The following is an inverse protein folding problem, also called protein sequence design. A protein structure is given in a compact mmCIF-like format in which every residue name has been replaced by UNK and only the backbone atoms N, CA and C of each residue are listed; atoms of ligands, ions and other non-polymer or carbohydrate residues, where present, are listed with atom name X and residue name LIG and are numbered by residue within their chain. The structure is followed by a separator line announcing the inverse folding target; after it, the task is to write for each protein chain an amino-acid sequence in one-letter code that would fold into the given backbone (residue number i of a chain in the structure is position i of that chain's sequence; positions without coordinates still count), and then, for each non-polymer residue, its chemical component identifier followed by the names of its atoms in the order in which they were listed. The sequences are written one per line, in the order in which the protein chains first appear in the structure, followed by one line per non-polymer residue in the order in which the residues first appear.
data_IF_148237104384
#
_entry.id   IF_148237104384
#
_cell.length_a   1.000
_cell.length_b   1.000
_cell.length_c   1.000
_cell.angle_alpha   90.00
_cell.angle_beta   90.00
_cell.angle_gamma   90.00
#
_symmetry.space_group_name_H-M   'P 1'
#
loop_
_entity.id
_entity.type
_entity.pdbx_description
1 polymer ?
#
# COMPACT_ATOMS: atom_id res chain seq x y z
N UNK A 1 -6.61 15.43 36.08
CA UNK A 1 -5.72 14.97 34.47
C UNK A 1 -6.63 15.38 33.65
N UNK A 2 -6.26 15.79 32.24
CA UNK A 2 -6.74 16.40 31.04
C UNK A 2 -7.07 15.17 29.79
N UNK A 3 -8.71 14.86 29.77
CA UNK A 3 -8.92 14.75 28.43
C UNK A 3 -8.96 15.33 27.60
N UNK A 4 -7.79 15.60 26.88
CA UNK A 4 -7.86 16.03 25.43
C UNK A 4 -7.76 15.05 24.09
N UNK A 5 -8.47 13.94 24.05
CA UNK A 5 -8.80 13.69 22.76
C UNK A 5 -9.23 14.74 21.51
N UNK A 6 -8.14 15.16 20.81
CA UNK A 6 -8.78 16.03 20.02
C UNK A 6 -9.04 14.84 18.49
N UNK A 7 -10.30 14.92 18.77
CA UNK A 7 -11.07 14.93 17.54
C UNK A 7 -11.19 15.91 16.72
N UNK A 8 -10.31 15.68 15.64
CA UNK A 8 -10.33 16.87 14.36
C UNK A 8 -11.59 16.43 13.77
N UNK A 9 -12.91 17.58 14.14
CA UNK A 9 -13.81 17.37 13.02
C UNK A 9 -13.40 18.15 11.72
N UNK A 10 -12.45 17.75 11.06
CA UNK A 10 -11.72 18.81 10.24
C UNK A 10 -12.65 18.88 8.47
N UNK A 11 -12.90 20.00 8.04
CA UNK A 11 -13.55 19.97 6.81
C UNK A 11 -13.73 18.89 5.64
N UNK A 12 -12.68 18.42 5.94
CA UNK A 12 -12.66 17.71 4.50
C UNK A 12 -12.65 15.71 5.10
N UNK A 13 -12.81 14.59 5.71
CA UNK A 13 -12.61 13.71 6.17
C UNK A 13 -11.72 12.65 5.20
N UNK A 14 -12.27 13.15 4.05
CA UNK A 14 -11.67 11.96 3.34
C UNK A 14 -10.02 12.63 2.74
N UNK A 15 -9.62 13.54 3.16
CA UNK A 15 -8.15 13.92 2.51
C UNK A 15 -7.60 13.78 4.05
N UNK A 16 -8.29 13.56 5.71
CA UNK A 16 -7.52 12.83 6.88
C UNK A 16 -7.01 11.61 6.40
N UNK A 17 -8.31 11.02 5.87
CA UNK A 17 -8.50 9.45 5.95
C UNK A 17 -7.04 8.98 4.93
N UNK A 18 -6.82 9.71 3.36
CA UNK A 18 -6.01 9.23 2.74
C UNK A 18 -4.56 9.68 3.25
N UNK A 19 -4.45 11.28 3.95
CA UNK A 19 -3.06 11.77 4.76
C UNK A 19 -2.72 10.25 5.65
N UNK A 20 -3.50 9.79 6.04
CA UNK A 20 -2.96 8.61 7.22
C UNK A 20 -2.92 7.76 7.11
N UNK A 21 -3.51 7.06 5.75
CA UNK A 21 -3.03 5.87 5.18
C UNK A 21 -1.67 5.97 4.44
N UNK A 22 -1.42 6.81 3.97
CA UNK A 22 0.14 7.49 3.23
C UNK A 22 0.71 7.65 4.30
N UNK A 23 0.72 8.60 5.29
CA UNK A 23 1.44 8.20 6.34
C UNK A 23 1.80 7.14 6.81
N UNK A 24 1.27 6.04 7.25
CA UNK A 24 1.54 4.45 8.12
C UNK A 24 2.84 3.98 6.85
N UNK A 25 2.39 4.36 5.89
CA UNK A 25 3.45 3.48 4.75
C UNK A 25 4.49 3.85 4.87
N UNK A 26 4.77 5.49 5.28
CA UNK A 26 6.06 5.86 5.30
C UNK A 26 6.71 5.90 6.41
N UNK A 27 6.28 5.66 7.36
CA UNK A 27 6.44 5.70 9.26
C UNK A 27 7.57 4.44 9.06
N UNK A 28 6.62 3.30 8.17
CA UNK A 28 7.06 1.53 8.71
C UNK A 28 7.84 1.56 7.27
N UNK A 29 8.38 2.20 6.32
CA UNK A 29 8.99 2.06 5.05
C UNK A 29 10.29 2.57 5.42
N UNK A 30 10.98 1.87 6.28
CA UNK A 30 12.54 2.14 6.89
C UNK A 30 13.86 1.78 5.64
N UNK A 31 14.70 2.71 5.39
CA UNK A 31 15.15 2.89 3.77
C UNK A 31 16.14 1.42 3.83
N UNK A 32 16.66 0.75 4.95
CA UNK A 32 17.20 -0.22 4.86
C UNK A 32 16.15 -1.50 3.99
N UNK A 33 15.10 -1.57 4.54
CA UNK A 33 14.58 -2.52 4.17
C UNK A 33 13.97 -2.53 2.50
N UNK A 34 14.38 -1.44 1.35
CA UNK A 34 14.56 -1.52 0.42
C UNK A 34 15.84 -1.01 -0.73
N UNK A 35 16.64 -1.21 0.05
CA UNK A 35 18.00 -1.21 -0.42
C UNK A 35 18.25 -2.63 -1.00
N UNK A 36 19.01 -2.07 -2.35
CA UNK A 36 19.01 -3.49 -3.17
C UNK A 36 20.37 -3.29 -3.52
N UNK A 37 21.41 -2.65 -3.10
CA UNK A 37 23.14 -2.80 -2.83
C UNK A 37 22.86 -4.07 -1.61
N UNK A 38 22.07 -3.88 -0.22
CA UNK A 38 22.35 -4.94 1.08
C UNK A 38 21.18 -6.00 1.18
N UNK A 39 20.14 -5.98 0.09
CA UNK A 39 18.78 -6.75 -0.18
C UNK A 39 18.77 -7.55 -1.42
N UNK A 40 18.34 -8.65 -2.01
CA UNK A 40 17.99 -8.81 -2.90
C UNK A 40 16.57 -8.34 -3.67
N UNK A 41 16.36 -8.55 -4.63
CA UNK A 41 15.44 -7.96 -4.95
C UNK A 41 14.07 -8.45 -4.83
N UNK A 42 14.60 -10.00 -4.34
CA UNK A 42 13.18 -10.72 -4.36
C UNK A 42 12.84 -10.52 -2.58
N UNK A 43 13.59 -10.25 -1.75
CA UNK A 43 13.64 -9.55 -0.62
C UNK A 43 12.70 -8.13 -0.43
N UNK A 44 13.49 -7.18 -1.38
CA UNK A 44 12.51 -6.10 -1.61
C UNK A 44 11.22 -6.11 -1.59
N UNK A 45 11.11 -6.96 -2.53
CA UNK A 45 9.81 -7.31 -2.90
C UNK A 45 8.37 -7.81 -2.07
N UNK A 46 9.24 -8.74 -1.41
CA UNK A 46 8.52 -9.24 -0.17
C UNK A 46 8.09 -8.18 0.96
N UNK A 47 9.48 -7.65 1.12
CA UNK A 47 9.29 -6.13 2.33
C UNK A 47 7.95 -5.49 1.80
N UNK A 48 8.20 -4.58 0.66
CA UNK A 48 7.19 -3.99 -0.19
C UNK A 48 6.02 -4.65 0.48
N UNK A 49 5.28 -6.05 -0.19
CA UNK A 49 4.27 -6.48 0.02
C UNK A 49 3.44 -6.51 1.41
N UNK A 50 4.89 -7.47 2.52
CA UNK A 50 3.95 -6.69 3.92
C UNK A 50 4.11 -5.73 4.60
N UNK A 51 4.64 -4.28 4.00
CA UNK A 51 4.42 -2.76 4.07
C UNK A 51 3.10 -2.43 3.33
N UNK A 52 2.40 -2.83 2.23
CA UNK A 52 1.40 -2.71 1.76
C UNK A 52 0.04 -3.50 2.39
N UNK A 53 0.40 -4.25 2.95
CA UNK A 53 -0.56 -5.62 3.75
C UNK A 53 -0.62 -4.87 5.24
N UNK A 54 0.13 -4.71 5.39
CA UNK A 54 0.16 -3.48 7.39
C UNK A 54 -0.93 -2.28 6.66
N UNK A 55 -0.40 -1.96 5.74
CA UNK A 55 -0.78 -0.59 5.46
C UNK A 55 -2.56 -0.52 5.21
N UNK A 56 -2.78 -1.32 4.45
CA UNK A 56 -3.90 -1.76 4.19
C UNK A 56 -5.32 -2.53 5.07
N UNK A 57 -4.11 -2.96 6.23
CA UNK A 57 -5.32 -3.67 7.58
C UNK A 57 -5.21 -2.17 7.88
N UNK A 58 -4.38 -1.18 8.75
CA UNK A 58 -4.61 -0.15 9.39
C UNK A 58 -5.43 0.99 8.52
N UNK A 59 -5.46 0.97 7.31
CA UNK A 59 -6.54 1.84 6.17
C UNK A 59 -8.18 1.35 6.58
N UNK A 60 -8.45 -0.23 6.70
CA UNK A 60 -9.34 -0.91 7.06
C UNK A 60 -9.94 -0.51 8.11
N UNK A 61 -8.85 -1.09 9.58
CA UNK A 61 -9.27 -0.36 10.77
C UNK A 61 -9.56 0.88 11.29
N UNK A 62 -9.28 1.75 10.21
CA UNK A 62 -9.62 3.25 10.26
C UNK A 62 -10.82 3.87 9.79
N UNK A 63 -11.11 2.65 8.46
CA UNK A 63 -12.31 2.93 7.82
C UNK A 63 -13.19 2.68 9.09
N UNK A 64 -13.40 1.55 9.80
CA UNK A 64 -14.14 1.06 10.44
C UNK A 64 -14.30 1.64 11.71
N UNK A 65 -13.37 2.62 12.11
CA UNK A 65 -13.78 3.17 13.33
C UNK A 65 -14.05 4.14 13.06
N UNK A 66 -14.78 4.72 12.06
CA UNK A 66 -15.23 6.13 11.56
C UNK A 66 -16.53 5.93 11.54
N UNK A 67 -17.92 7.10 12.47
CA UNK A 67 -19.06 7.12 12.20
C UNK A 67 -19.25 6.49 10.87
N UNK A 68 -20.36 5.87 10.63
CA UNK A 68 -21.26 5.54 9.43
C UNK A 68 -21.10 6.66 8.54
N UNK A 69 -21.58 7.60 8.30
CA UNK A 69 -21.52 8.72 8.19
C UNK A 69 -20.58 9.52 7.70
N UNK A 70 -19.00 9.19 8.10
CA UNK A 70 -18.21 9.71 7.90
C UNK A 70 -16.67 8.46 7.41
N UNK A 71 -17.90 7.22 7.16
CA UNK A 71 -16.82 5.97 6.53
C UNK A 71 -16.50 6.39 4.88
N UNK A 72 -15.60 6.34 4.68
CA UNK A 72 -14.71 6.43 3.23
C UNK A 72 -15.77 5.42 2.11
N UNK A 73 -16.33 6.25 0.82
CA UNK A 73 -16.73 5.77 0.20
C UNK A 73 -15.85 4.63 -1.10
N UNK A 74 -16.41 3.78 -1.89
CA UNK A 74 -15.30 3.18 -2.82
C UNK A 74 -14.21 3.87 -3.43
N UNK A 75 -14.82 5.16 -3.90
CA UNK A 75 -14.17 5.87 -5.31
C UNK A 75 -13.26 6.63 -4.24
N UNK A 76 -13.05 7.16 -2.75
CA UNK A 76 -11.84 7.54 -1.67
C UNK A 76 -11.32 6.63 -1.56
N UNK A 77 -11.47 5.43 -1.67
CA UNK A 77 -10.47 3.75 -0.91
C UNK A 77 -9.63 3.46 -2.33
N UNK A 78 -10.06 3.39 -3.57
CA UNK A 78 -9.48 3.23 -4.67
C UNK A 78 -8.69 4.66 -5.28
N UNK A 79 -8.76 5.73 -5.22
CA UNK A 79 -8.12 7.41 -5.33
C UNK A 79 -7.08 7.10 -4.04
N UNK A 80 -6.91 6.57 -2.39
CA UNK A 80 -6.32 6.51 -1.86
C UNK A 80 -5.02 5.22 -2.25
N UNK A 81 -5.41 4.06 -2.62
CA UNK A 81 -4.97 3.10 -3.03
C UNK A 81 -3.88 3.25 -4.07
N UNK A 82 -4.21 4.26 -5.35
CA UNK A 82 -3.39 4.54 -6.42
C UNK A 82 -2.71 5.07 -5.90
N UNK A 83 -2.73 6.57 -4.63
CA UNK A 83 -1.84 6.96 -4.29
C UNK A 83 -0.98 7.01 -3.93
N UNK A 84 -0.90 5.82 -3.03
CA UNK A 84 0.02 4.71 -2.38
C UNK A 84 0.88 4.37 -2.86
N UNK A 85 0.40 3.63 -4.25
CA UNK A 85 1.45 3.17 -5.40
C UNK A 85 2.34 4.46 -5.58
N UNK A 86 2.01 5.54 -5.67
CA UNK A 86 2.70 6.68 -6.24
C UNK A 86 3.56 7.31 -5.55
N UNK A 87 3.07 7.37 -4.33
CA UNK A 87 4.05 7.55 -2.81
C UNK A 87 4.72 6.43 -2.15
N UNK A 88 4.65 5.00 -2.57
CA UNK A 88 5.35 4.52 -2.53
C UNK A 88 6.27 4.47 -3.26
N UNK A 89 5.98 4.40 -4.97
CA UNK A 89 7.47 4.21 -5.76
C UNK A 89 8.28 5.47 -5.76
N UNK A 90 7.54 6.68 -5.47
CA UNK A 90 8.67 8.23 -5.43
C UNK A 90 9.23 7.78 -3.88
N UNK A 91 8.49 7.71 -2.89
CA UNK A 91 9.85 7.23 -1.39
C UNK A 91 10.52 6.34 -2.13
N UNK A 92 10.49 4.98 -2.72
CA UNK A 92 11.47 4.11 -2.77
C UNK A 92 12.79 4.37 -3.51
N UNK A 93 12.25 4.97 -4.78
CA UNK A 93 13.09 5.20 -6.20
C UNK A 93 13.39 6.45 -6.55
N UNK A 94 12.93 7.74 -5.52
CA UNK A 94 13.72 9.59 -6.17
C UNK A 94 14.76 9.44 -6.08
N UNK A 95 15.34 10.19 -6.93
CA UNK A 95 16.09 11.09 -7.11
C UNK A 95 17.06 11.66 -5.67
N UNK A 96 16.21 12.31 -5.47
CA UNK A 96 16.09 13.19 -3.61
C UNK A 96 16.77 11.54 -2.50
N UNK A 97 16.14 10.91 -2.48
CA UNK A 97 16.43 9.62 -1.67
C UNK A 97 17.87 9.54 -1.98
N UNK A 98 18.27 9.11 -2.94
CA UNK A 98 19.40 8.68 -3.54
C UNK A 98 20.74 9.18 -3.50
N UNK A 99 20.23 11.12 -3.42
CA UNK A 99 21.64 11.73 -3.18
C UNK A 99 21.07 12.24 -1.96
N UNK A 100 20.63 11.90 -0.92
CA UNK A 100 20.46 12.16 0.30
C UNK A 100 21.22 11.09 1.34
N UNK A 101 21.13 9.59 0.34
CA UNK A 101 21.90 8.54 0.96
C UNK A 101 22.91 8.15 0.33
N UNK A 102 23.95 8.22 -0.14
CA UNK A 102 24.83 8.21 -0.83
C UNK A 102 25.09 6.33 -0.61
N UNK A 103 24.92 5.41 -1.84
CA UNK A 103 25.37 3.92 -1.69
C UNK A 103 23.97 3.19 -1.65
N UNK A 104 22.90 4.02 -1.30
CA UNK A 104 21.01 3.47 -2.04
C UNK A 104 20.98 3.05 -2.78
N UNK A 105 20.62 1.70 -3.42
CA UNK A 105 19.79 1.75 -4.43
C UNK A 105 18.51 1.36 -3.97
N UNK A 106 17.65 1.39 -5.04
CA UNK A 106 16.36 0.76 -4.63
C UNK A 106 15.81 0.48 -6.50
N UNK A 107 16.12 -0.67 -7.16
CA UNK A 107 15.48 -1.10 -8.52
C UNK A 107 14.29 -1.87 -8.94
N UNK A 108 13.40 -1.32 -8.15
CA UNK A 108 12.20 -1.82 -8.36
C UNK A 108 11.00 -0.62 -9.38
N UNK A 109 9.81 -1.47 -9.73
CA UNK A 109 9.40 -1.17 -11.15
C UNK A 109 8.39 -0.53 -10.40
N UNK A 110 7.15 0.66 -10.97
CA UNK A 110 6.36 0.92 -10.06
C UNK A 110 5.25 0.02 -10.92
N UNK A 111 5.08 -1.07 -12.12
CA UNK A 111 4.05 -1.68 -12.11
C UNK A 111 4.13 -2.83 -10.91
N UNK A 112 5.27 -3.18 -10.72
CA UNK A 112 5.26 -4.87 -9.59
C UNK A 112 5.27 -3.62 -8.28
N UNK A 113 5.41 -2.69 -7.80
CA UNK A 113 4.75 -2.46 -6.79
C UNK A 113 3.11 -1.96 -6.71
N UNK A 114 2.63 -1.83 -7.99
CA UNK A 114 1.45 -1.25 -8.04
C UNK A 114 0.68 -3.31 -8.06
N UNK A 115 0.84 -3.76 -8.73
CA UNK A 115 0.45 -4.80 -8.47
C UNK A 115 0.23 -5.64 -7.43
N UNK A 116 1.41 -5.36 -6.30
CA UNK A 116 2.07 -6.05 -5.04
C UNK A 116 0.46 -5.35 -3.66
N UNK A 117 0.46 -4.07 -4.09
CA UNK A 117 -0.14 -3.24 -3.26
C UNK A 117 -1.55 -3.41 -3.70
N UNK A 118 -2.01 -3.97 -5.32
CA UNK A 118 -3.24 -4.42 -5.28
C UNK A 118 -3.91 -5.65 -4.72
N UNK A 119 -2.78 -6.50 -4.71
CA UNK A 119 -2.97 -7.57 -4.46
C UNK A 119 -2.57 -7.85 -2.53
N UNK A 120 -2.55 -6.88 -2.11
CA UNK A 120 -2.12 -7.03 -0.50
C UNK A 120 -3.68 -6.31 -0.32
N UNK A 121 -4.15 -5.37 -0.56
CA UNK A 121 -5.72 -4.70 -0.34
C UNK A 121 -6.24 -5.35 -0.60
N UNK A 122 -6.21 -6.57 -2.00
CA UNK A 122 -7.49 -7.45 -2.40
C UNK A 122 -7.25 -8.17 -0.48
N UNK A 123 -6.41 -9.06 -0.55
CA UNK A 123 -6.54 -10.10 0.67
C UNK A 123 -6.54 -9.66 1.74
N UNK A 124 -6.39 -8.09 2.30
CA UNK A 124 -7.27 -7.98 3.53
C UNK A 124 -8.71 -7.12 3.16
N UNK A 125 -9.17 -6.86 2.48
CA UNK A 125 -10.64 -6.65 1.72
C UNK A 125 -11.65 -7.85 2.08
N UNK A 126 -11.53 -8.80 0.95
CA UNK A 126 -11.93 -9.74 0.84
C UNK A 126 -12.33 -10.60 1.75
N UNK A 127 -11.59 -10.30 3.15
CA UNK A 127 -11.93 -10.87 4.45
C UNK A 127 -12.82 -10.27 4.93
N UNK A 128 -13.70 -9.05 4.48
CA UNK A 128 -14.29 -8.15 4.70
C UNK A 128 -15.43 -7.62 3.74
N UNK A 129 -15.73 -8.67 2.62
CA UNK A 129 -16.52 -8.48 1.14
C UNK A 129 -17.94 -7.18 1.68
N UNK A 130 -18.58 -7.50 2.64
CA UNK A 130 -19.84 -7.14 2.74
C UNK A 130 -19.51 -5.60 2.29
N UNK A 131 -18.88 -4.96 2.61
CA UNK A 131 -18.61 -3.32 2.62
C UNK A 131 -17.59 -2.83 1.55
N UNK A 132 -17.39 -3.71 1.19
CA UNK A 132 -16.12 -3.42 0.19
C UNK A 132 -16.02 -4.24 -1.15
N UNK A 133 -17.23 -4.63 -2.05
CA UNK A 133 -17.44 -5.55 -3.14
C UNK A 133 -16.60 -4.85 -4.52
N UNK A 134 -16.92 -3.58 -4.11
CA UNK A 134 -16.87 -2.63 -5.38
C UNK A 134 -15.22 -2.41 -5.71
N UNK A 135 -14.41 -1.98 -4.08
CA UNK A 135 -13.38 -2.04 -4.32
C UNK A 135 -12.41 -3.28 -4.64
N UNK A 136 -12.78 -4.16 -4.11
CA UNK A 136 -12.47 -5.51 -4.90
C UNK A 136 -12.43 -5.90 -6.04
N UNK A 137 -13.93 -5.42 -6.62
CA UNK A 137 -13.68 -5.69 -8.13
C UNK A 137 -13.15 -5.20 -8.70
N UNK A 138 -12.76 -3.78 -8.27
CA UNK A 138 -11.43 -2.60 -8.85
C UNK A 138 -10.17 -3.54 -8.73
N UNK A 139 -9.70 -3.81 -7.64
CA UNK A 139 -8.93 -4.35 -7.24
C UNK A 139 -8.26 -5.92 -8.91
N UNK A 140 -9.28 -6.34 -8.61
CA UNK A 140 -9.40 -7.75 -9.12
C UNK A 140 -9.19 -7.29 -10.38
N UNK A 141 -9.56 -6.37 -11.04
CA UNK A 141 -9.28 -5.90 -12.51
C UNK A 141 -8.33 -5.38 -12.74
N UNK A 142 -7.75 -4.64 -11.95
CA UNK A 142 -6.57 -3.61 -12.11
C UNK A 142 -5.33 -4.71 -11.89
N UNK A 143 -5.33 -5.64 -10.82
CA UNK A 143 -4.62 -6.89 -11.09
C UNK A 143 -4.46 -7.69 -12.21
N UNK A 144 -5.32 -7.97 -12.88
CA UNK A 144 -5.35 -8.63 -14.44
C UNK A 144 -4.84 -7.62 -15.32
N UNK A 145 -5.22 -6.40 -15.29
CA UNK A 145 -5.01 -5.33 -16.46
C UNK A 145 -3.29 -5.43 -16.21
N UNK A 146 -2.83 -5.31 -15.23
CA UNK A 146 -1.30 -5.15 -14.61
C UNK A 146 -0.31 -6.37 -15.33
N UNK A 147 -1.04 -7.66 -14.87
CA UNK A 147 -0.79 -9.09 -15.51
C UNK A 147 -0.44 -9.55 -16.70
N UNK A 148 -1.40 -8.40 -17.51
CA UNK A 148 -1.88 -8.48 -19.09
C UNK A 148 -0.26 -7.25 -19.71
N UNK A 149 -0.06 -6.83 -18.86
CA UNK A 149 1.26 -5.90 -19.04
C UNK A 149 2.23 -6.36 -19.49
N UNK A 150 3.10 -6.51 -21.00
CA UNK A 150 4.27 -6.98 -21.00
C UNK A 150 5.52 -6.52 -20.23
N UNK A 151 6.34 -7.35 -19.66
CA UNK A 151 7.43 -7.17 -18.88
C UNK A 151 7.44 -7.03 -17.61
N UNK A 152 6.04 -7.33 -17.16
CA UNK A 152 5.65 -7.77 -15.36
C UNK A 152 5.93 -9.31 -15.36
N UNK A 153 6.69 -9.66 -14.62
CA UNK A 153 7.41 -11.06 -14.28
C UNK A 153 5.96 -11.14 -12.95
N UNK A 154 4.81 -11.84 -13.56
CA UNK A 154 3.80 -12.03 -12.84
C UNK A 154 4.03 -13.41 -12.10
N UNK A 155 5.05 -14.25 -12.64
CA UNK A 155 5.39 -15.57 -12.28
C UNK A 155 5.90 -15.52 -10.91
N UNK A 156 7.11 -14.54 -10.85
CA UNK A 156 8.26 -13.24 -9.78
C UNK A 156 7.29 -13.38 -8.65
N UNK A 157 6.83 -12.65 -9.04
CA UNK A 157 5.96 -11.64 -8.26
C UNK A 157 5.15 -12.72 -7.15
N UNK A 158 3.99 -13.74 -7.53
CA UNK A 158 3.46 -14.46 -7.38
C UNK A 158 3.74 -15.29 -6.16
N UNK A 159 5.24 -15.68 -6.66
CA UNK A 159 6.35 -16.72 -5.84
C UNK A 159 6.74 -15.79 -4.51
N UNK A 160 7.09 -14.13 -4.74
CA UNK A 160 7.59 -13.57 -3.80
C UNK A 160 6.43 -13.46 -2.42
N UNK A 161 5.17 -13.96 -3.23
CA UNK A 161 3.58 -13.24 -2.00
C UNK A 161 3.42 -14.77 -1.45
N UNK A 162 3.44 -15.84 -2.28
CA UNK A 162 3.44 -17.18 -1.58
C UNK A 162 4.28 -17.78 -0.87
N UNK A 163 6.19 -17.14 -0.74
CA UNK A 163 6.30 -17.17 0.30
C UNK A 163 6.60 -16.63 1.75
N UNK A 164 5.89 -15.88 1.64
CA UNK A 164 5.51 -15.12 3.09
C UNK A 164 4.38 -15.79 3.88
N UNK A 165 5.06 -15.93 5.05
CA UNK A 165 3.43 -16.56 6.12
C UNK A 165 2.69 -16.09 6.17
N UNK A 166 1.61 -16.54 6.28
CA UNK A 166 0.04 -15.69 6.77
C UNK A 166 -0.74 -15.43 5.53
N UNK A 167 -0.33 -15.65 4.19
CA UNK A 167 -0.53 -14.91 2.68
C UNK A 167 -1.67 -16.17 2.31
N UNK A 168 -2.32 -17.23 2.63
CA UNK A 168 -2.81 -18.33 2.32
C UNK A 168 -4.91 -18.06 3.45
#
# INVERSE_FOLDING_TARGET
MFNSLTVEFAKCPGQNFKRKVLNSFKIQSHLMFFDTSHNTRQSVLANAYTAFVETATKMWAYARCLPQAKRPGSGLLIDTVKALVEVAFLLLTSKSRKARYPGYDCTVRKTQLAWLAMVACRQVLVKKQSGYKEVISWLEQETHNLSSQNGLDCRGLVKVVKALPGVC
#
